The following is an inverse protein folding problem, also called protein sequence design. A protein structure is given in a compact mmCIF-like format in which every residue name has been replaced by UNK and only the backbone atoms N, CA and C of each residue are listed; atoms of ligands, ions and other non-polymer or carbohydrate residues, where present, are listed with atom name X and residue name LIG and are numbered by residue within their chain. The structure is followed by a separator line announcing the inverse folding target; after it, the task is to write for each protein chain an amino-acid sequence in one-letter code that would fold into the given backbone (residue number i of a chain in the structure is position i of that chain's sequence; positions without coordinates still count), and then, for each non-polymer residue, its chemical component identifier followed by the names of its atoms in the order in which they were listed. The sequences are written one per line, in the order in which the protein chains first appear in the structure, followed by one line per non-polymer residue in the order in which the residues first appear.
data_IF_444346486705
#
_entry.id   IF_444346486705
#
_cell.length_a   1.000
_cell.length_b   1.000
_cell.length_c   1.000
_cell.angle_alpha   90.00
_cell.angle_beta   90.00
_cell.angle_gamma   90.00
#
_symmetry.space_group_name_H-M   'P 1'
#
loop_
_entity.id
_entity.type
_entity.pdbx_description
1 polymer ?
#
# COMPACT_ATOMS: atom_id res chain seq x y z
N UNK A 1 -9.70 -17.82 6.23
CA UNK A 1 -8.59 -16.97 5.94
C UNK A 1 -8.78 -16.49 5.14
N UNK A 2 -8.68 -14.82 4.84
CA UNK A 2 -8.65 -14.12 3.98
C UNK A 2 -7.55 -14.51 2.97
N UNK A 3 -7.87 -14.77 1.49
CA UNK A 3 -6.36 -15.07 0.56
C UNK A 3 -5.86 -13.84 0.99
N UNK A 4 -4.37 -13.95 0.08
CA UNK A 4 -3.18 -12.35 0.06
C UNK A 4 -3.60 -11.68 -0.97
N UNK A 5 -4.12 -10.85 -0.74
CA UNK A 5 -4.43 -9.65 -1.92
C UNK A 5 -3.50 -9.83 -3.24
N UNK A 6 -3.74 -8.88 -4.68
CA UNK A 6 -3.52 -9.23 -5.84
C UNK A 6 -1.95 -9.00 -5.45
N UNK A 7 -1.13 -7.59 -5.22
CA UNK A 7 0.09 -7.22 -5.26
C UNK A 7 0.68 -7.97 -3.75
N UNK A 8 0.34 -9.12 -3.17
CA UNK A 8 1.15 -9.58 -1.95
C UNK A 8 1.77 -11.34 -2.32
N UNK A 9 3.34 -10.79 -1.82
CA UNK A 9 3.43 -11.97 -2.14
C UNK A 9 4.17 -12.32 -0.43
N UNK A 10 4.06 -13.85 0.14
CA UNK A 10 4.28 -14.26 1.10
C UNK A 10 5.84 -15.24 0.91
N UNK A 11 6.84 -15.12 1.59
CA UNK A 11 8.02 -15.74 0.88
C UNK A 11 8.50 -16.24 2.44
N UNK A 12 8.99 -17.47 2.70
CA UNK A 12 9.55 -18.60 3.59
C UNK A 12 11.16 -18.04 3.63
N UNK A 13 11.76 -17.23 4.44
CA UNK A 13 12.71 -16.82 4.78
C UNK A 13 13.69 -17.68 5.64
N UNK A 14 14.69 -18.40 5.34
CA UNK A 14 15.73 -18.99 5.73
C UNK A 14 17.33 -18.73 5.92
N UNK A 15 17.82 -18.49 7.63
CA UNK A 15 18.82 -17.95 8.11
C UNK A 15 19.57 -19.28 7.68
N UNK A 16 20.72 -18.72 6.48
CA UNK A 16 21.66 -19.64 6.22
C UNK A 16 23.11 -19.98 7.00
N UNK A 17 23.04 -19.14 7.98
CA UNK A 17 24.28 -19.11 8.78
C UNK A 17 24.12 -20.44 9.58
N UNK A 18 22.65 -20.50 10.47
CA UNK A 18 22.21 -21.43 11.26
C UNK A 18 22.00 -22.85 10.92
N UNK A 19 21.41 -22.63 9.67
CA UNK A 19 21.04 -23.78 8.54
C UNK A 19 22.53 -24.80 8.48
N UNK A 20 23.85 -23.68 8.42
CA UNK A 20 24.80 -24.27 7.84
C UNK A 20 25.22 -25.17 9.41
N UNK A 21 24.85 -24.40 10.50
CA UNK A 21 25.03 -25.47 11.93
C UNK A 21 24.19 -26.55 11.97
N UNK A 22 23.10 -26.97 11.24
CA UNK A 22 22.13 -27.83 11.35
C UNK A 22 20.58 -27.47 12.23
N UNK A 23 21.15 -25.84 12.50
CA UNK A 23 19.35 -25.65 12.92
C UNK A 23 18.69 -24.83 11.56
N UNK A 24 17.14 -25.28 11.85
CA UNK A 24 15.99 -24.86 10.67
C UNK A 24 15.84 -23.62 11.49
N UNK A 25 16.33 -22.30 11.05
CA UNK A 25 15.39 -20.71 11.41
C UNK A 25 15.21 -20.22 10.85
N UNK A 26 13.76 -19.87 10.57
CA UNK A 26 12.73 -19.14 9.54
C UNK A 26 11.51 -18.60 9.88
N UNK A 27 11.20 -17.94 9.00
CA UNK A 27 9.77 -17.22 9.14
C UNK A 27 9.54 -17.22 7.64
N UNK A 28 7.99 -16.91 7.59
CA UNK A 28 7.40 -16.77 6.32
C UNK A 28 6.83 -15.12 6.59
N UNK A 29 7.23 -14.10 5.98
CA UNK A 29 6.98 -12.78 5.85
C UNK A 29 6.09 -12.31 4.81
N UNK A 30 5.16 -11.51 5.01
CA UNK A 30 4.22 -11.23 3.74
C UNK A 30 4.40 -10.20 3.92
N UNK A 31 5.16 -9.49 2.27
CA UNK A 31 4.98 -8.27 1.67
C UNK A 31 4.38 -7.95 0.78
N UNK A 32 4.17 -6.25 0.35
CA UNK A 32 4.55 -5.71 1.26
C UNK A 32 4.65 -5.21 2.84
N UNK A 33 5.39 -4.74 3.38
CA UNK A 33 5.56 -4.86 4.67
C UNK A 33 6.36 -3.34 4.93
N UNK A 34 6.48 -2.43 6.16
CA UNK A 34 6.97 -1.64 6.73
C UNK A 34 8.46 -1.89 6.76
N UNK A 35 9.49 -1.09 6.16
CA UNK A 35 10.47 -1.38 5.96
C UNK A 35 11.64 -1.76 7.69
N UNK A 36 11.09 -1.08 8.92
CA UNK A 36 11.99 -1.09 9.65
C UNK A 36 10.84 -1.74 10.39
N UNK A 37 9.50 -2.59 10.05
CA UNK A 37 9.31 -3.67 9.99
C UNK A 37 9.83 -5.11 9.88
N UNK A 38 10.37 -4.76 8.57
CA UNK A 38 10.97 -6.13 7.74
C UNK A 38 12.28 -6.10 8.66
N UNK A 39 13.01 -4.94 8.64
CA UNK A 39 14.18 -5.53 9.51
C UNK A 39 14.20 -5.96 10.87
N UNK A 40 13.17 -5.49 11.65
CA UNK A 40 12.63 -6.18 12.90
C UNK A 40 12.54 -7.97 12.68
N UNK A 41 11.80 -7.96 11.66
CA UNK A 41 11.15 -9.35 11.67
C UNK A 41 12.39 -10.15 11.34
N UNK A 42 13.45 -9.84 10.69
CA UNK A 42 14.60 -10.79 10.22
C UNK A 42 15.42 -10.90 11.13
N UNK A 43 15.58 -9.95 11.84
CA UNK A 43 16.20 -9.91 13.03
C UNK A 43 15.78 -10.64 14.27
N UNK A 44 14.89 -10.75 14.80
CA UNK A 44 13.84 -11.29 15.67
C UNK A 44 13.37 -12.75 15.33
N UNK A 45 13.02 -13.01 14.04
CA UNK A 45 11.84 -14.17 13.72
C UNK A 45 12.99 -15.41 12.94
N UNK A 46 13.16 -14.40 11.84
CA UNK A 46 14.39 -14.97 11.10
C UNK A 46 15.88 -15.52 12.15
N UNK A 47 16.13 -14.44 12.81
CA UNK A 47 17.34 -14.64 13.76
C UNK A 47 18.55 -14.06 12.92
N UNK A 48 18.71 -13.22 12.04
CA UNK A 48 19.57 -12.05 11.37
C UNK A 48 20.27 -11.49 12.54
N UNK A 49 21.32 -10.63 12.06
CA UNK A 49 21.91 -9.94 13.05
C UNK A 49 23.30 -10.60 13.65
N UNK A 50 24.53 -9.94 13.85
CA UNK A 50 25.53 -10.66 14.39
C UNK A 50 26.42 -11.15 13.61
N UNK A 51 26.66 -12.42 13.94
CA UNK A 51 27.12 -13.25 12.78
C UNK A 51 26.33 -13.98 11.48
N UNK A 52 25.28 -14.18 11.94
CA UNK A 52 24.36 -14.32 10.80
C UNK A 52 23.60 -13.29 9.61
N UNK A 53 24.24 -13.54 8.44
CA UNK A 53 23.83 -11.63 7.94
C UNK A 53 23.30 -12.73 6.67
N UNK A 54 23.40 -13.64 6.12
CA UNK A 54 23.48 -14.36 4.81
C UNK A 54 21.61 -14.97 5.24
N UNK A 55 20.45 -15.08 4.33
CA UNK A 55 19.25 -15.59 4.25
C UNK A 55 19.19 -16.19 2.83
N UNK A 56 18.11 -17.11 2.45
CA UNK A 56 17.49 -17.37 1.22
C UNK A 56 16.55 -17.76 1.42
N UNK A 57 15.48 -17.22 0.30
CA UNK A 57 13.89 -17.63 0.27
C UNK A 57 13.88 -19.43 -0.30
N UNK A 58 12.94 -20.01 0.79
CA UNK A 58 13.24 -21.39 0.57
C UNK A 58 11.77 -21.56 -0.22
N UNK A 59 10.39 -21.22 -0.01
CA UNK A 59 9.22 -21.08 -0.50
C UNK A 59 8.65 -19.78 -0.48
N UNK A 60 7.23 -19.48 -1.56
CA UNK A 60 6.75 -18.50 -1.74
C UNK A 60 5.33 -19.08 -2.15
N UNK A 61 4.20 -18.07 -1.34
CA UNK A 61 2.79 -17.57 -2.03
C UNK A 61 1.86 -16.80 -2.32
N UNK A 62 1.06 -16.63 -2.85
CA UNK A 62 0.63 -15.52 -3.01
C UNK A 62 -0.68 -15.60 -4.03
N UNK A 63 -1.44 -14.45 -4.01
CA UNK A 63 -2.72 -14.16 -4.65
C UNK A 63 -2.29 -14.12 -6.13
N UNK A 64 -3.52 -13.95 -6.80
CA UNK A 64 -3.55 -14.25 -8.31
C UNK A 64 -3.21 -13.23 -9.05
N UNK A 65 -2.69 -11.84 -8.41
CA UNK A 65 -2.15 -11.27 -9.03
C UNK A 65 -1.08 -10.68 -9.36
N UNK A 66 0.55 -10.23 -8.46
CA UNK A 66 1.52 -10.17 -8.70
C UNK A 66 2.63 -11.12 -9.20
N UNK A 67 2.26 -12.60 -7.93
CA UNK A 67 3.29 -13.66 -8.00
C UNK A 67 2.52 -14.36 -9.41
N UNK A 68 0.86 -14.62 -9.26
CA UNK A 68 0.41 -15.56 -10.47
C UNK A 68 0.95 -15.22 -11.72
N UNK A 69 0.89 -13.48 -12.33
CA UNK A 69 1.26 -13.01 -13.55
C UNK A 69 2.49 -12.96 -13.22
N UNK A 70 3.38 -11.90 -13.05
CA UNK A 70 4.47 -11.23 -13.09
C UNK A 70 5.82 -11.87 -12.53
N UNK A 71 5.86 -11.90 -11.15
CA UNK A 71 7.05 -11.60 -9.97
C UNK A 71 7.17 -13.50 -10.23
N UNK A 72 8.64 -13.82 -10.00
CA UNK A 72 9.14 -15.14 -9.95
C UNK A 72 10.40 -14.96 -8.32
N UNK A 73 10.01 -14.73 -7.46
CA UNK A 73 11.27 -15.01 -6.36
C UNK A 73 11.90 -16.36 -6.16
N UNK A 74 13.51 -15.70 -6.46
CA UNK A 74 14.14 -16.59 -6.63
C UNK A 74 14.95 -16.16 -5.08
N UNK A 75 16.17 -18.05 -4.87
CA UNK A 75 16.37 -17.78 -3.79
C UNK A 75 17.07 -17.14 -3.11
N UNK A 76 18.05 -15.89 -3.58
CA UNK A 76 19.12 -14.85 -3.00
C UNK A 76 18.49 -13.70 -3.86
N UNK A 77 16.90 -13.68 -3.66
CA UNK A 77 16.22 -11.91 -4.44
C UNK A 77 16.36 -11.69 -3.01
N UNK A 78 16.39 -9.90 -3.11
CA UNK A 78 16.28 -8.82 -2.43
C UNK A 78 14.61 -8.92 -1.25
N UNK A 79 14.53 -8.85 -0.10
CA UNK A 79 13.58 -8.70 0.42
C UNK A 79 12.95 -7.64 0.39
N UNK A 80 13.95 -6.34 0.45
CA UNK A 80 13.56 -4.54 0.30
C UNK A 80 13.05 -4.71 -1.20
N UNK A 81 13.76 -5.29 -2.36
CA UNK A 81 13.36 -4.92 -3.58
C UNK A 81 12.41 -5.38 -3.86
N UNK A 82 11.93 -6.89 -3.15
CA UNK A 82 10.52 -7.37 -3.77
C UNK A 82 9.84 -6.63 -2.68
N UNK A 83 10.00 -6.16 -1.58
CA UNK A 83 8.99 -5.27 -0.92
C UNK A 83 8.36 -4.03 -1.50
N UNK A 84 9.76 -3.16 -2.17
CA UNK A 84 9.45 -2.44 -3.29
C UNK A 84 8.60 -2.69 -4.45
N UNK A 85 8.82 -3.57 -5.11
CA UNK A 85 7.82 -3.82 -6.01
C UNK A 85 6.45 -4.42 -5.44
N UNK A 86 6.48 -5.26 -4.45
CA UNK A 86 5.45 -4.86 -4.33
C UNK A 86 4.48 -3.71 -3.51
N UNK A 87 4.82 -2.88 -3.19
CA UNK A 87 4.29 -1.52 -3.14
C UNK A 87 4.05 -0.49 -4.53
N UNK A 88 5.02 -0.92 -5.81
CA UNK A 88 4.49 -0.20 -6.29
C UNK A 88 3.41 -0.83 -7.23
N UNK A 89 3.11 -2.18 -7.76
CA UNK A 89 1.75 -2.45 -7.79
C UNK A 89 0.85 -2.20 -6.94
N UNK A 90 1.50 -2.28 -5.61
CA UNK A 90 -0.08 -1.65 -4.58
C UNK A 90 -0.70 -0.33 -5.07
N UNK A 91 0.19 0.20 -5.12
CA UNK A 91 0.26 1.94 -5.42
C UNK A 91 -0.54 2.39 -7.26
N UNK A 92 -0.74 1.29 -7.56
CA UNK A 92 -1.00 1.14 -9.18
C UNK A 92 -2.63 0.77 -9.42
N UNK A 93 -2.42 -0.16 -9.39
CA UNK A 93 -3.43 -1.25 -8.91
C UNK A 93 -5.21 -0.48 -8.76
N UNK A 94 -5.30 0.42 -8.22
CA UNK A 94 -6.34 1.07 -8.04
C UNK A 94 -6.84 2.42 -9.44
N UNK A 95 -5.47 2.70 -9.40
CA UNK A 95 -5.20 3.90 -10.67
C UNK A 95 -5.71 2.91 -12.58
N UNK A 96 -4.65 1.82 -12.16
CA UNK A 96 -4.69 1.43 -13.64
C UNK A 96 -4.68 -0.49 -13.32
N UNK A 97 -6.09 -0.67 -13.28
CA UNK A 97 -6.35 -2.21 -13.47
C UNK A 97 -5.66 -3.24 -14.17
N UNK A 98 -5.25 -2.40 -15.46
CA UNK A 98 -4.42 -3.73 -16.21
C UNK A 98 -2.79 -3.76 -16.31
N UNK A 99 -2.63 -3.36 -14.73
CA UNK A 99 -1.04 -3.15 -14.74
C UNK A 99 -0.81 -4.25 -14.35
N UNK A 100 -1.21 -5.48 -14.06
CA UNK A 100 -0.79 -6.42 -14.05
C UNK A 100 -0.48 -7.17 -15.00
N UNK A 101 -1.19 -7.02 -16.21
CA UNK A 101 -1.52 -7.70 -17.58
C UNK A 101 -0.46 -6.93 -18.59
N UNK A 102 -0.18 -5.35 -18.35
CA UNK A 102 0.82 -4.53 -18.66
C UNK A 102 1.99 -4.97 -18.58
N UNK A 103 2.64 -5.48 -17.68
CA UNK A 103 3.85 -5.53 -17.05
C UNK A 103 3.98 -6.99 -17.43
N UNK A 104 3.41 -7.84 -17.18
CA UNK A 104 3.13 -9.48 -17.59
C UNK A 104 3.54 -9.67 -18.98
N UNK A 105 2.88 -8.71 -20.20
CA UNK A 105 3.11 -8.51 -21.50
C UNK A 105 4.35 -7.84 -21.66
N UNK A 106 5.16 -6.46 -20.93
CA UNK A 106 6.06 -6.37 -21.65
C UNK A 106 7.54 -7.57 -20.71
N UNK A 107 7.11 -8.30 -19.80
CA UNK A 107 7.75 -9.28 -19.79
C UNK A 107 8.25 -10.44 -20.50
N UNK A 108 7.07 -10.57 -21.08
CA UNK A 108 6.92 -11.67 -22.15
C UNK A 108 7.34 -11.32 -23.45
N UNK A 109 7.10 -10.21 -24.17
CA UNK A 109 7.79 -9.92 -25.63
C UNK A 109 9.18 -9.17 -25.31
N UNK A 110 9.68 -8.62 -24.47
CA UNK A 110 11.07 -7.92 -24.45
C UNK A 110 11.92 -9.11 -24.14
N UNK A 111 12.43 -9.53 -24.71
CA UNK A 111 14.29 -9.83 -24.42
C UNK A 111 14.20 -10.78 -23.23
N UNK A 112 14.38 -12.13 -23.51
CA UNK A 112 14.76 -13.29 -22.71
C UNK A 112 15.30 -13.40 -21.44
N UNK A 113 16.10 -12.06 -20.88
CA UNK A 113 16.52 -11.95 -19.35
C UNK A 113 15.96 -11.89 -18.60
N UNK A 114 15.37 -12.77 -17.35
CA UNK A 114 15.33 -11.58 -15.87
C UNK A 114 15.10 -10.89 -15.70
N UNK A 115 14.10 -10.13 -15.92
CA UNK A 115 14.06 -8.99 -14.91
C UNK A 115 14.56 -8.81 -13.25
N UNK A 116 14.51 -7.48 -12.76
CA UNK A 116 14.86 -7.89 -11.11
C UNK A 116 13.49 -7.61 -10.82
N UNK A 117 13.75 -7.40 -9.36
CA UNK A 117 12.21 -6.90 -8.94
C UNK A 117 12.17 -5.09 -9.08
N UNK A 118 12.78 -4.57 -8.85
CA UNK A 118 13.32 -3.18 -9.08
C UNK A 118 12.69 -2.43 -10.64
N UNK A 119 13.38 -3.65 -11.42
CA UNK A 119 13.04 -3.33 -12.82
C UNK A 119 11.34 -3.42 -12.88
N UNK A 120 10.66 -4.43 -12.46
CA UNK A 120 9.06 -4.98 -12.54
C UNK A 120 8.51 -3.54 -11.47
N UNK A 121 9.29 -2.98 -10.78
CA UNK A 121 8.65 -1.47 -10.08
C UNK A 121 8.75 -0.61 -10.99
N UNK A 122 9.96 -0.27 -11.45
CA UNK A 122 9.91 0.64 -12.74
C UNK A 122 8.69 0.68 -13.67
N UNK A 123 8.61 -0.42 -14.05
CA UNK A 123 7.73 -0.98 -15.50
C UNK A 123 5.89 -0.67 -14.64
N UNK A 124 5.86 -0.91 -12.97
CA UNK A 124 4.35 -0.59 -12.54
C UNK A 124 4.35 0.94 -12.41
N UNK A 125 5.43 1.90 -11.66
CA UNK A 125 5.31 2.70 -11.49
C UNK A 125 5.05 3.98 -13.24
N UNK A 126 5.41 3.23 -14.15
CA UNK A 126 5.30 4.01 -15.63
C UNK A 126 4.66 3.31 -16.23
N UNK A 127 3.48 2.70 -15.59
CA UNK A 127 2.44 1.39 -16.36
C UNK A 127 1.85 2.38 -17.50
N UNK A 128 1.66 4.14 -16.99
CA UNK A 128 0.99 4.97 -18.23
C UNK A 128 2.02 5.25 -19.53
N UNK A 129 2.93 4.78 -19.15
CA UNK A 129 3.77 4.88 -20.74
C UNK A 129 4.04 3.40 -21.19
N UNK A 130 3.37 2.87 -21.24
CA UNK A 130 3.31 1.46 -22.06
C UNK A 130 2.34 1.16 -22.97
N UNK A 131 2.72 1.10 -24.00
CA UNK A 131 1.80 1.12 -25.18
C UNK A 131 1.11 0.21 -25.17
N UNK A 132 0.30 -0.36 -24.02
CA UNK A 132 -1.32 -1.34 -23.60
C UNK A 132 -2.26 -0.42 -24.02
N UNK A 133 -3.08 -1.29 -24.87
CA UNK A 133 -4.56 -0.53 -25.23
C UNK A 133 -5.40 -2.12 -24.88
N UNK A 134 -6.15 -1.82 -23.45
CA UNK A 134 -7.38 -3.18 -23.53
C UNK A 134 -8.39 -2.56 -24.75
N UNK A 135 -8.81 -3.81 -24.92
CA UNK A 135 -9.89 -4.46 -26.43
C UNK A 135 -11.11 -3.72 -26.10
N UNK A 136 -11.82 -3.31 -27.20
CA UNK A 136 -13.08 -2.34 -27.30
C UNK A 136 -13.93 -3.65 -28.17
N UNK A 137 -13.77 -4.90 -27.38
CA UNK A 137 -14.69 -5.99 -27.95
C UNK A 137 -15.51 -6.60 -27.47
N UNK A 138 -16.40 -7.34 -28.10
CA UNK A 138 -17.61 -7.83 -27.06
C UNK A 138 -17.30 -8.89 -26.27
N UNK A 139 -18.05 -9.16 -25.11
CA UNK A 139 -17.94 -9.88 -24.16
C UNK A 139 -17.73 -11.44 -24.25
N UNK A 140 -18.46 -11.88 -25.82
CA UNK A 140 -18.82 -13.25 -25.86
C UNK A 140 -17.44 -13.61 -27.54
N UNK A 141 -16.55 -12.42 -26.82
CA UNK A 141 -15.28 -12.69 -28.24
C UNK A 141 -14.32 -13.77 -27.17
N UNK A 142 -14.39 -14.70 -27.70
CA UNK A 142 -13.38 -15.55 -26.58
C UNK A 142 -12.25 -15.76 -27.23
N UNK A 143 -11.45 -15.15 -28.40
CA UNK A 143 -9.99 -15.38 -28.42
C UNK A 143 -9.73 -13.92 -28.99
N UNK A 144 -8.09 -13.79 -28.32
CA UNK A 144 -7.28 -12.23 -28.59
C UNK A 144 -7.25 -12.11 -29.93
N UNK A 145 -7.22 -12.92 -30.63
CA UNK A 145 -7.47 -12.41 -32.37
C UNK A 145 -8.78 -11.52 -32.67
N UNK A 146 -9.70 -12.38 -32.13
CA UNK A 146 -11.27 -11.79 -32.12
C UNK A 146 -11.65 -10.95 -31.64
N UNK A 147 -10.93 -10.15 -30.26
CA UNK A 147 -11.06 -9.35 -29.37
C UNK A 147 -10.27 -8.38 -30.28
N UNK A 148 -8.54 -8.45 -30.85
CA UNK A 148 -7.94 -7.65 -31.62
C UNK A 148 -9.00 -7.38 -33.09
N UNK A 149 -9.73 -8.20 -33.77
CA UNK A 149 -10.42 -7.57 -34.91
C UNK A 149 -11.52 -7.04 -34.64
N UNK A 150 -12.24 -7.01 -33.35
CA UNK A 150 -13.14 -6.10 -33.16
C UNK A 150 -12.70 -4.77 -32.91
N UNK A 151 -11.86 -4.30 -31.55
CA UNK A 151 -10.60 -3.70 -31.63
C UNK A 151 -10.25 -2.56 -33.11
N UNK A 152 -10.47 -3.16 -34.03
CA UNK A 152 -9.84 -2.41 -35.14
C UNK A 152 -11.07 -2.04 -35.93
N UNK A 153 -12.02 -3.02 -35.99
CA UNK A 153 -13.76 -2.22 -36.46
C UNK A 153 -14.06 -1.07 -35.66
N UNK A 154 -14.51 -1.74 -34.02
CA UNK A 154 -14.80 0.00 -33.78
C UNK A 154 -14.23 1.03 -33.33
N UNK A 155 -12.40 1.26 -33.47
CA UNK A 155 -11.95 2.37 -33.36
C UNK A 155 -11.70 2.34 -34.90
N UNK A 156 -11.85 2.15 -35.75
CA UNK A 156 -11.97 2.65 -37.29
C UNK A 156 -11.05 2.34 -38.29
N UNK A 157 -10.05 1.28 -37.95
CA UNK A 157 -8.88 0.71 -38.45
C UNK A 157 -9.15 -0.29 -39.19
N UNK A 158 -9.79 -1.15 -39.19
CA UNK A 158 -9.95 -1.81 -39.71
C UNK A 158 -10.40 -1.64 -41.04
N UNK A 159 -10.09 -2.68 -42.25
CA UNK A 159 -9.54 -1.98 -43.93
C UNK A 159 -11.30 -1.45 -44.31
N UNK A 160 -11.08 -0.52 -45.60
CA UNK A 160 -12.65 -0.46 -46.13
C UNK A 160 -13.57 -1.47 -46.59
N UNK A 161 -12.81 -2.35 -46.99
CA UNK A 161 -13.23 -3.53 -47.47
C UNK A 161 -14.44 -4.37 -46.27
N UNK A 162 -13.83 -4.34 -44.93
CA UNK A 162 -14.09 -5.19 -43.44
C UNK A 162 -15.50 -4.22 -42.86
N UNK A 163 -15.21 -2.65 -43.15
CA UNK A 163 -15.78 -1.91 -42.74
C UNK A 163 -17.56 -2.14 -43.60
N UNK A 164 -17.24 -1.57 -44.98
CA UNK A 164 -17.76 -1.50 -45.99
C UNK A 164 -18.90 -2.95 -45.46
N UNK A 165 -18.62 -4.35 -45.05
CA UNK A 165 -19.48 -5.61 -44.96
C UNK A 165 -19.99 -4.89 -43.47
N UNK A 166 -19.89 -4.36 -42.90
CA UNK A 166 -19.97 -4.06 -41.36
C UNK A 166 -21.67 -3.01 -41.66
N UNK A 167 -21.53 -1.98 -42.57
CA UNK A 167 -22.22 -0.96 -42.89
C UNK A 167 -23.31 -1.32 -44.20
N UNK A 168 -23.40 -2.25 -44.69
CA UNK A 168 -24.33 -3.44 -45.36
C UNK A 168 -24.40 -4.53 -44.83
N UNK A 169 -24.18 -5.02 -43.42
CA UNK A 169 -25.25 -5.68 -42.45
C UNK A 169 -24.59 -7.71 -42.97
N UNK A 170 -23.08 -7.23 -43.55
CA UNK A 170 -22.90 -8.84 -44.01
C UNK A 170 -21.72 -8.74 -43.12
N UNK A 171 -21.17 -8.22 -41.66
CA UNK A 171 -20.03 -8.41 -40.98
C UNK A 171 -20.06 -9.39 -39.89
N UNK A 172 -21.03 -9.91 -40.12
CA UNK A 172 -21.22 -11.59 -39.41
C UNK A 172 -20.82 -12.47 -40.45
N UNK A 173 -20.49 -12.31 -41.46
CA UNK A 173 -20.02 -13.32 -42.53
C UNK A 173 -18.24 -12.95 -41.86
N UNK A 174 -17.45 -12.41 -41.62
CA UNK A 174 -16.21 -12.40 -41.10
C UNK A 174 -15.95 -12.96 -39.97
N UNK A 175 -14.51 -14.18 -39.95
CA UNK A 175 -14.25 -14.64 -39.18
C UNK A 175 -13.50 -14.08 -38.79
N UNK A 176 -13.70 -13.33 -37.27
CA UNK A 176 -12.93 -12.21 -36.98
C UNK A 176 -11.34 -12.90 -36.31
N UNK A 177 -11.76 -13.80 -35.61
CA UNK A 177 -10.06 -14.40 -35.52
C UNK A 177 -9.58 -14.82 -36.50
N UNK A 178 -9.73 -15.22 -37.84
CA UNK A 178 -8.75 -15.39 -38.55
C UNK A 178 -8.53 -13.83 -39.22
N UNK A 179 -9.55 -12.96 -39.05
CA UNK A 179 -8.72 -11.13 -39.44
C UNK A 179 -7.66 -10.65 -38.48
N UNK A 180 -8.10 -11.18 -37.57
CA UNK A 180 -7.09 -10.43 -36.31
C UNK A 180 -5.96 -10.95 -35.86
N UNK A 181 -5.97 -12.24 -36.49
CA UNK A 181 -4.63 -13.09 -36.67
C UNK A 181 -3.61 -12.51 -37.80
N UNK A 182 -4.64 -12.09 -38.68
CA UNK A 182 -4.01 -11.21 -39.92
C UNK A 182 -3.45 -9.91 -39.65
N UNK A 183 -4.20 -9.36 -38.86
CA UNK A 183 -3.98 -7.89 -38.48
C UNK A 183 -2.95 -7.53 -37.76
N UNK A 184 -2.87 -8.80 -36.60
CA UNK A 184 -1.64 -8.92 -35.70
C UNK A 184 -0.27 -9.11 -36.35
N UNK A 185 -0.16 -10.08 -37.61
CA UNK A 185 0.96 -10.41 -38.30
C UNK A 185 1.61 -9.04 -39.07
N UNK A 186 0.64 -8.46 -39.66
CA UNK A 186 0.71 -7.12 -40.92
C UNK A 186 1.03 -5.97 -39.28
N UNK A 187 0.43 -5.62 -37.87
CA UNK A 187 0.58 -4.68 -37.10
C UNK A 187 1.51 -4.52 -36.04
N UNK A 188 2.41 -5.62 -35.85
CA UNK A 188 3.53 -5.33 -34.76
C UNK A 188 3.36 -5.15 -33.76
N UNK A 189 2.17 -6.19 -33.16
CA UNK A 189 1.47 -6.50 -32.05
C UNK A 189 1.63 -8.08 -31.16
N UNK A 190 1.80 -7.43 -29.77
CA UNK A 190 2.08 -8.75 -28.77
C UNK A 190 -0.23 -8.59 -28.44
N UNK A 191 -0.16 -9.92 -28.15
CA UNK A 191 -1.88 -10.21 -27.57
C UNK A 191 -2.30 -10.68 -26.57
N UNK A 192 -2.45 -9.91 -25.48
CA UNK A 192 -2.93 -9.99 -24.19
C UNK A 192 -3.98 -10.85 -23.51
N UNK A 193 -4.82 -11.05 -22.37
CA UNK A 193 -6.22 -11.72 -22.33
C UNK A 193 -6.82 -10.55 -22.43
N UNK A 194 -6.74 -8.94 -21.79
CA UNK A 194 -7.62 -8.23 -22.20
C UNK A 194 -7.49 -7.07 -23.13
N UNK A 195 -6.30 -7.06 -23.65
CA UNK A 195 -5.47 -6.16 -24.29
C UNK A 195 -4.25 -6.32 -25.13
N UNK A 196 -3.77 -5.63 -25.77
CA UNK A 196 -3.04 -5.53 -27.01
C UNK A 196 -1.58 -4.73 -26.59
N UNK A 197 -0.57 -5.16 -26.90
CA UNK A 197 1.08 -4.20 -26.88
C UNK A 197 0.98 -3.97 -27.91
N UNK A 198 1.37 -2.96 -28.28
CA UNK A 198 2.07 -2.02 -29.88
C UNK A 198 3.51 -2.19 -29.68
N UNK A 199 4.07 -2.50 -30.94
CA UNK A 199 5.90 -2.64 -30.70
C UNK A 199 5.77 -1.14 -31.49
N UNK A 200 5.81 -0.28 -30.16
CA UNK A 200 6.29 0.76 -30.34
C UNK A 200 7.36 1.41 -30.14
N UNK A 201 8.42 2.85 -30.01
CA UNK A 201 9.34 2.94 -29.89
C UNK A 201 9.22 3.40 -28.44
N UNK A 202 9.41 2.39 -27.87
CA UNK A 202 9.55 2.40 -26.13
C UNK A 202 10.35 3.22 -25.12
N UNK A 203 9.99 4.23 -24.65
CA UNK A 203 11.35 4.72 -23.36
C UNK A 203 11.88 3.68 -22.98
N UNK A 204 13.56 3.86 -23.80
CA UNK A 204 14.38 3.07 -23.65
C UNK A 204 14.60 2.52 -21.55
N UNK A 205 14.63 3.54 -20.85
CA UNK A 205 14.74 3.63 -19.61
C UNK A 205 13.42 2.63 -18.67
N UNK A 206 12.19 2.55 -19.54
CA UNK A 206 10.94 2.50 -18.59
C UNK A 206 11.07 1.62 -17.62
N UNK A 207 12.09 0.89 -17.57
CA UNK A 207 12.40 -0.45 -16.54
C UNK A 207 13.24 -0.13 -15.66
N UNK A 208 14.16 1.07 -15.79
CA UNK A 208 15.36 1.62 -15.12
C UNK A 208 14.98 2.92 -14.44
N UNK A 209 14.36 3.89 -14.88
CA UNK A 209 13.88 4.99 -14.95
C UNK A 209 14.32 5.16 -13.48
N UNK A 210 13.85 5.02 -12.53
CA UNK A 210 13.61 5.32 -11.02
C UNK A 210 14.81 3.92 -10.12
N UNK A 211 15.92 4.91 -9.71
CA UNK A 211 16.77 4.30 -8.68
C UNK A 211 15.83 3.48 -7.38
N UNK A 212 16.63 2.87 -7.06
CA UNK A 212 15.90 2.37 -5.44
C UNK A 212 15.38 3.16 -4.46
N UNK A 213 15.94 4.52 -4.70
CA UNK A 213 15.72 5.38 -3.49
C UNK A 213 14.47 6.09 -3.82
N UNK A 214 14.49 6.59 -5.08
CA UNK A 214 13.37 7.13 -5.69
C UNK A 214 11.96 6.13 -5.80
N UNK A 215 12.15 5.27 -6.06
CA UNK A 215 11.28 4.13 -5.88
C UNK A 215 10.63 3.90 -4.50
N UNK A 216 11.56 4.03 -3.69
CA UNK A 216 11.11 3.74 -2.47
C UNK A 216 10.10 5.69 -2.20
N UNK A 217 11.03 6.50 -2.19
CA UNK A 217 10.38 7.99 -1.88
C UNK A 217 9.27 7.86 -2.57
N UNK A 218 8.99 7.48 -4.07
CA UNK A 218 7.31 6.89 -4.54
C UNK A 218 6.45 6.48 -3.83
N UNK A 219 7.13 5.05 -3.36
CA UNK A 219 6.08 4.44 -2.66
C UNK A 219 5.88 4.54 -1.03
N UNK A 220 6.79 5.21 -0.35
CA UNK A 220 6.57 5.86 1.03
C UNK A 220 5.44 6.69 1.31
N UNK A 221 4.93 7.44 -0.07
CA UNK A 221 3.78 8.02 0.54
C UNK A 221 2.73 7.14 0.17
N UNK A 222 2.65 6.00 0.02
CA UNK A 222 1.47 5.03 0.85
C UNK A 222 1.80 4.82 1.93
N UNK A 223 2.93 5.14 3.21
CA UNK A 223 3.20 4.84 4.35
C UNK A 223 2.32 6.13 5.32
N UNK A 224 2.19 6.83 4.57
CA UNK A 224 1.80 8.28 4.98
C UNK A 224 0.04 8.37 5.21
N UNK A 225 0.11 7.58 3.69
CA UNK A 225 -1.72 7.50 3.72
C UNK A 225 -2.12 5.99 4.05
N UNK A 226 -1.63 4.61 4.10
CA UNK A 226 -2.24 3.95 5.07
C UNK A 226 -1.81 4.05 6.63
N UNK A 227 -0.98 4.70 7.22
CA UNK A 227 -0.94 5.80 8.56
C UNK A 227 -2.69 6.48 8.43
N UNK A 228 -3.35 6.44 7.66
CA UNK A 228 -4.35 7.29 7.49
C UNK A 228 -5.54 6.85 6.67
N UNK A 229 -5.11 5.63 6.13
CA UNK A 229 -6.25 4.77 5.69
C UNK A 229 -6.41 3.12 5.98
N UNK A 230 -5.43 2.48 6.22
CA UNK A 230 -4.94 1.31 6.20
C UNK A 230 -4.46 -0.23 7.41
N UNK A 231 -5.00 0.39 8.41
CA UNK A 231 -4.89 -1.08 9.58
C UNK A 231 -6.46 -1.51 9.68
N UNK A 232 -6.51 -2.41 10.03
CA UNK A 232 -7.71 -3.04 10.30
C UNK A 232 -9.03 -2.32 11.05
N UNK A 233 -9.67 -2.34 10.38
CA UNK A 233 -10.57 -0.80 11.24
C UNK A 233 -9.97 -0.18 12.37
N UNK A 234 -9.42 1.01 11.44
CA UNK A 234 -8.39 2.37 11.84
C UNK A 234 -9.39 2.65 13.14
N UNK A 235 -8.71 2.72 14.44
CA UNK A 235 -9.46 2.86 15.62
C UNK A 235 -8.97 3.95 15.69
N UNK A 236 -10.98 4.78 15.53
CA UNK A 236 -10.71 6.59 15.56
C UNK A 236 -11.20 6.58 17.00
N UNK A 237 -10.18 7.50 17.66
CA UNK A 237 -10.65 7.28 19.67
C UNK A 237 -11.66 8.18 19.43
N UNK A 238 -12.48 9.49 18.54
CA UNK A 238 -13.30 9.89 18.40
C UNK A 238 -14.85 9.39 18.64
N UNK A 239 -14.65 7.67 17.90
CA UNK A 239 -15.97 6.93 18.07
C UNK A 239 -16.23 6.74 19.91
N UNK A 240 -15.26 7.13 20.96
CA UNK A 240 -14.98 6.67 22.05
C UNK A 240 -15.77 7.95 22.99
N UNK A 241 -15.33 8.81 22.40
CA UNK A 241 -15.86 10.56 23.22
C UNK A 241 -17.07 10.68 23.21
N UNK A 242 -17.58 10.98 24.85
CA UNK A 242 -19.25 11.07 25.02
C UNK A 242 -19.30 12.57 25.73
N UNK A 243 -20.85 12.89 25.25
CA UNK A 243 -21.23 14.28 25.14
C UNK A 243 -20.31 14.80 26.59
N UNK A 244 -19.80 16.18 26.00
CA UNK A 244 -18.97 17.07 27.78
C UNK A 244 -17.54 16.85 27.42
N UNK A 245 -16.83 15.52 26.77
CA UNK A 245 -15.75 15.75 26.43
C UNK A 245 -14.81 15.65 24.84
N UNK A 246 -13.49 15.91 24.86
CA UNK A 246 -12.64 16.62 23.87
C UNK A 246 -11.53 15.73 23.63
N UNK A 247 -11.17 15.42 22.86
CA UNK A 247 -9.30 14.80 22.47
C UNK A 247 -8.61 16.03 22.72
N UNK A 248 -7.38 15.84 23.52
CA UNK A 248 -6.45 16.46 23.27
C UNK A 248 -5.15 15.93 22.93
N UNK A 249 -4.73 16.50 22.33
CA UNK A 249 -3.39 16.54 21.80
C UNK A 249 -1.77 16.28 22.21
N UNK A 250 -0.99 15.83 22.41
CA UNK A 250 -0.26 15.65 23.05
C UNK A 250 1.38 15.04 23.04
N UNK A 251 2.75 15.28 23.04
CA UNK A 251 4.10 14.83 22.86
C UNK A 251 4.39 14.18 24.30
N UNK A 252 5.44 13.39 24.09
CA UNK A 252 6.13 12.61 24.92
C UNK A 252 7.31 13.18 24.89
N UNK A 253 8.33 13.47 26.11
CA UNK A 253 9.56 13.58 26.14
C UNK A 253 10.53 12.33 25.47
N UNK A 254 11.57 12.23 24.97
CA UNK A 254 12.22 11.33 24.44
C UNK A 254 11.89 9.97 23.21
N UNK A 255 10.58 10.20 22.96
CA UNK A 255 9.79 10.11 21.45
C UNK A 255 10.14 10.83 20.25
N UNK A 256 10.79 11.73 20.03
CA UNK A 256 11.12 12.64 19.28
C UNK A 256 12.04 11.66 18.15
N UNK A 257 11.92 11.62 16.89
CA UNK A 257 12.17 11.35 15.87
C UNK A 257 13.09 12.85 15.45
N UNK A 258 14.18 12.46 13.83
CA UNK A 258 14.51 13.22 12.67
C UNK A 258 13.76 14.20 12.60
N UNK A 259 12.16 13.82 12.04
CA UNK A 259 11.33 13.89 11.80
C UNK A 259 10.07 14.93 12.68
N UNK A 260 10.59 15.41 13.61
CA UNK A 260 9.72 15.94 14.94
C UNK A 260 9.05 14.95 16.15
N UNK A 261 8.31 15.30 17.04
CA UNK A 261 7.57 14.20 17.72
C UNK A 261 6.55 13.94 17.86
N UNK A 262 6.34 12.67 17.63
CA UNK A 262 5.05 12.04 17.47
C UNK A 262 3.87 12.99 17.93
N UNK A 263 2.59 12.80 18.01
CA UNK A 263 1.71 13.69 18.58
C UNK A 263 0.86 12.22 18.93
N UNK A 264 0.23 12.43 20.00
CA UNK A 264 -0.36 11.63 21.00
C UNK A 264 -1.43 12.16 21.06
N UNK A 265 -2.73 10.90 21.90
CA UNK A 265 -4.18 11.59 22.19
C UNK A 265 -4.58 10.66 23.15
N UNK A 266 -5.14 11.43 23.96
CA UNK A 266 -6.25 10.96 25.10
C UNK A 266 -7.79 12.05 24.73
N UNK A 267 -8.52 11.66 25.66
CA UNK A 267 -9.94 12.20 25.88
C UNK A 267 -10.20 12.55 27.32
N UNK A 268 -10.15 14.06 27.33
CA UNK A 268 -10.59 15.18 28.21
C UNK A 268 -11.82 15.48 28.39
N UNK A 269 -12.13 15.37 29.95
CA UNK A 269 -13.62 16.04 30.37
C UNK A 269 -13.36 17.74 30.43
N UNK A 270 -14.07 18.24 29.65
CA UNK A 270 -14.42 19.67 29.63
C UNK A 270 -14.23 20.22 30.98
N UNK A 271 -13.31 21.26 30.74
CA UNK A 271 -12.71 21.97 32.19
C UNK A 271 -11.96 21.42 33.27
N UNK A 272 -11.33 19.71 32.53
CA UNK A 272 -10.93 19.19 33.90
C UNK A 272 -9.36 19.50 33.31
N UNK A 273 -8.43 19.23 34.78
CA UNK A 273 -7.21 19.77 34.56
C UNK A 273 -5.84 18.23 34.65
N UNK A 274 -7.10 17.48 35.12
CA UNK A 274 -6.10 16.03 35.55
C UNK A 274 -5.41 14.95 34.30
N UNK A 275 -4.61 15.34 33.30
CA UNK A 275 -3.84 14.96 32.74
C UNK A 275 -4.21 12.92 32.99
N UNK A 276 -3.36 12.68 34.28
CA UNK A 276 -3.10 11.49 34.44
C UNK A 276 -4.16 10.61 34.52
N UNK A 277 -6.01 11.26 35.02
CA UNK A 277 -6.98 10.59 35.50
C UNK A 277 -7.56 10.72 33.67
N UNK A 278 -7.24 11.18 32.83
CA UNK A 278 -7.37 11.34 31.38
C UNK A 278 -7.19 10.30 30.59
N UNK A 279 -5.54 10.17 30.76
CA UNK A 279 -4.67 8.78 30.32
C UNK A 279 -5.14 7.76 30.66
N UNK A 280 -5.17 7.63 31.82
CA UNK A 280 -6.17 6.40 32.62
C UNK A 280 -7.36 5.77 31.86
N UNK A 281 -8.42 6.61 32.05
CA UNK A 281 -9.88 6.57 31.27
C UNK A 281 -9.64 6.31 30.01
N UNK A 282 -8.80 6.81 28.98
CA UNK A 282 -8.56 6.71 27.69
C UNK A 282 -8.21 5.28 27.63
N UNK A 283 -6.95 4.86 28.05
CA UNK A 283 -6.46 3.78 28.18
C UNK A 283 -7.70 2.46 28.61
N UNK A 284 -8.36 2.70 29.37
CA UNK A 284 -8.88 1.67 29.41
C UNK A 284 -10.54 1.72 28.31
N UNK A 285 -10.78 2.44 28.18
CA UNK A 285 -11.59 2.56 26.75
C UNK A 285 -11.48 2.03 25.78
N UNK A 286 -9.80 2.12 25.49
CA UNK A 286 -9.21 1.69 24.30
C UNK A 286 -8.87 -0.40 24.54
N UNK A 287 -8.92 -0.48 25.40
CA UNK A 287 -8.62 -1.93 25.68
C UNK A 287 -9.88 -2.78 26.22
N UNK A 288 -11.17 -2.16 26.19
CA UNK A 288 -12.54 -2.59 26.19
C UNK A 288 -13.00 -2.79 24.83
N UNK A 289 -12.66 -1.36 23.95
CA UNK A 289 -13.15 -1.53 23.02
C UNK A 289 -12.36 -2.32 21.71
N UNK A 290 -11.19 -2.25 22.17
CA UNK A 290 -10.68 -3.36 21.12
C UNK A 290 -10.15 -5.28 21.91
N UNK A 291 -11.09 -5.74 23.03
CA UNK A 291 -11.00 -6.73 23.81
C UNK A 291 -11.60 -7.89 22.78
N UNK A 292 -12.02 -7.86 22.04
CA UNK A 292 -12.26 -9.16 20.70
C UNK A 292 -11.42 -8.71 20.06
N UNK A 293 -10.53 -7.90 19.48
CA UNK A 293 -9.98 -8.09 18.16
C UNK A 293 -8.57 -8.18 18.80
N UNK A 294 -7.87 -8.09 20.19
CA UNK A 294 -6.67 -8.69 20.34
C UNK A 294 -5.48 -7.61 20.56
N UNK A 295 -5.75 -6.45 19.59
CA UNK A 295 -4.92 -5.95 19.00
C UNK A 295 -4.99 -4.10 20.11
N UNK A 296 -5.15 -4.52 21.22
CA UNK A 296 -4.81 -3.08 22.40
C UNK A 296 -3.93 -2.83 22.48
N UNK A 297 -2.87 -3.13 22.55
CA UNK A 297 -1.11 -2.78 22.90
C UNK A 297 -1.15 -2.09 21.57
N UNK A 298 -1.21 -2.46 20.57
CA UNK A 298 -1.09 -1.90 18.83
C UNK A 298 -1.77 -0.06 19.33
N UNK A 299 -2.82 -0.61 19.30
CA UNK A 299 -3.38 0.75 19.09
C UNK A 299 -3.08 1.84 20.45
N UNK A 300 -2.48 1.34 21.24
CA UNK A 300 -2.20 1.89 22.53
C UNK A 300 -1.05 2.64 22.71
N UNK A 301 -0.26 1.91 21.44
CA UNK A 301 1.01 2.38 21.64
C UNK A 301 1.00 4.12 20.41
N UNK A 302 0.25 3.84 19.13
CA UNK A 302 -0.05 4.43 18.60
C UNK A 302 -0.88 5.58 19.04
N UNK A 303 -2.15 5.33 19.31
CA UNK A 303 -3.10 6.51 19.65
C UNK A 303 -2.35 7.20 20.94
N UNK A 304 -2.07 7.06 22.43
CA UNK A 304 -1.30 7.43 23.10
C UNK A 304 -0.10 7.24 23.79
N UNK A 305 0.45 6.56 22.70
CA UNK A 305 1.87 6.39 22.97
C UNK A 305 2.42 5.33 24.57
N UNK A 306 1.31 4.53 24.72
CA UNK A 306 1.34 3.72 26.39
C UNK A 306 2.01 2.55 25.54
N UNK A 307 2.80 1.82 26.39
CA UNK A 307 3.26 1.03 26.00
C UNK A 307 3.27 -0.35 27.27
N UNK A 308 3.82 -1.68 27.88
CA UNK A 308 3.45 -2.04 28.92
C UNK A 308 4.82 -2.22 29.43
N UNK A 309 4.83 -1.23 30.89
CA UNK A 309 6.05 -1.74 31.47
C UNK A 309 7.41 -2.36 31.41
N UNK A 310 6.42 -3.64 30.93
CA UNK A 310 8.02 -4.52 30.90
C UNK A 310 8.90 -4.25 29.08
N UNK A 311 8.21 -3.21 28.79
CA UNK A 311 8.91 -2.77 27.36
C UNK A 311 9.68 -1.41 27.36
N UNK A 312 9.71 -0.74 28.46
CA UNK A 312 10.55 0.33 28.64
C UNK A 312 12.51 -0.56 29.45
N UNK A 313 13.00 -0.12 28.41
CA UNK A 313 14.68 -0.30 29.16
C UNK A 313 15.23 0.79 29.91
N UNK A 314 16.43 -0.02 31.10
CA UNK A 314 16.77 1.08 31.59
C UNK A 314 17.40 2.15 31.15
N UNK A 315 16.96 2.75 30.73
CA UNK A 315 18.00 4.41 30.27
C UNK A 315 17.67 5.67 31.35
N UNK A 316 18.62 6.20 31.81
CA UNK A 316 19.15 6.88 32.72
C UNK A 316 19.22 8.43 32.03
N UNK A 317 17.90 9.16 32.35
CA UNK A 317 17.73 10.05 31.79
C UNK A 317 15.73 10.42 31.89
N UNK A 318 14.87 9.46 31.57
CA UNK A 318 13.55 9.74 31.05
C UNK A 318 12.52 8.98 32.38
N UNK A 319 11.66 9.90 32.94
CA UNK A 319 10.96 9.08 34.13
C UNK A 319 9.39 8.84 33.07
N UNK A 320 9.27 7.57 33.02
CA UNK A 320 7.87 7.21 32.87
C UNK A 320 6.58 7.46 33.59
N UNK A 321 5.75 7.70 32.83
CA UNK A 321 4.54 7.83 33.98
C UNK A 321 3.93 6.62 34.10
N UNK A 322 3.76 6.13 34.98
CA UNK A 322 2.69 4.48 35.38
C UNK A 322 1.33 5.43 34.84
N UNK A 323 0.80 4.35 34.31
CA UNK A 323 -0.60 3.99 34.42
C UNK A 323 -1.19 2.53 34.72
N UNK A 324 -2.30 2.54 35.05
CA UNK A 324 -2.80 1.30 35.05
C UNK A 324 -2.54 -0.15 34.41
N UNK A 325 -3.02 -0.96 34.84
CA UNK A 325 -3.12 -2.34 33.93
C UNK A 325 -1.38 -2.93 33.41
N UNK A 326 -0.77 -2.16 34.18
CA UNK A 326 0.84 -2.42 34.09
C UNK A 326 1.49 -1.92 32.43
N UNK A 327 0.62 -0.92 32.30
CA UNK A 327 1.06 0.37 31.17
C UNK A 327 1.57 1.62 31.61
N UNK A 328 2.68 2.17 30.91
CA UNK A 328 3.69 3.23 31.21
C UNK A 328 3.66 4.19 29.70
N UNK A 329 3.71 5.03 29.94
CA UNK A 329 3.89 6.24 28.93
C UNK A 329 5.72 6.11 29.46
N UNK A 330 6.45 6.25 28.58
CA UNK A 330 7.85 6.49 28.43
C UNK A 330 8.36 7.75 28.85
N UNK A 331 7.79 8.41 29.14
CA UNK A 331 8.71 9.96 29.13
C UNK A 331 7.20 10.92 29.77
N UNK A 332 7.71 12.02 29.95
CA UNK A 332 6.92 13.53 30.59
C UNK A 332 6.13 13.56 29.61
N UNK A 333 4.69 14.16 29.63
CA UNK A 333 4.09 14.84 28.49
C UNK A 333 4.65 16.53 28.09
N UNK A 334 5.07 16.74 27.21
CA UNK A 334 5.57 18.10 26.51
C UNK A 334 5.11 19.17 26.43
N UNK A 335 3.77 18.88 26.04
CA UNK A 335 2.88 19.81 25.44
C UNK A 335 1.47 18.95 25.44
N UNK A 336 0.47 19.90 25.59
CA UNK A 336 -1.28 19.28 25.93
C UNK A 336 -1.85 20.04 25.17
N UNK A 337 -2.62 19.61 24.42
CA UNK A 337 -3.59 20.96 23.83
C UNK A 337 -4.96 20.50 23.42
N UNK A 338 -5.79 20.60 23.91
CA UNK A 338 -7.61 20.22 23.52
C UNK A 338 -7.58 20.72 22.27
N UNK A 339 -8.22 19.74 21.30
CA UNK A 339 -8.95 19.64 20.08
C UNK A 339 -10.13 20.99 19.94
N UNK A 340 -10.15 22.54 19.30
CA UNK A 340 -10.82 23.36 18.76
C UNK A 340 -12.58 22.51 18.72
N UNK A 341 -13.72 21.90 19.34
CA UNK A 341 -14.83 21.94 18.34
C UNK A 341 -14.84 22.06 16.62
N UNK A 342 -15.03 21.66 16.06
CA UNK A 342 -15.05 21.96 14.74
C UNK A 342 -16.74 22.82 14.85
N UNK A 343 -16.85 24.27 14.78
CA UNK A 343 -17.81 25.10 14.24
C UNK A 343 -19.00 24.19 13.51
N UNK A 344 -20.05 23.70 14.22
CA UNK A 344 -21.22 23.25 13.30
C UNK A 344 -22.10 24.22 12.06
N UNK A 345 -21.21 24.05 10.87
CA UNK A 345 -21.36 25.19 9.86
C UNK A 345 -23.27 25.15 9.53
N UNK A 346 -24.18 24.27 10.28
CA UNK A 346 -25.46 24.44 10.87
C UNK A 346 -26.01 25.54 11.89
N UNK A 347 -25.05 26.06 12.75
CA UNK A 347 -25.21 27.21 13.96
C UNK A 347 -25.59 28.42 13.14
N UNK A 348 -26.72 28.65 13.27
CA UNK A 348 -27.41 30.14 13.13
C UNK A 348 -26.76 31.07 13.55
N UNK A 349 -25.80 30.86 14.66
CA UNK A 349 -25.31 32.25 15.46
C UNK A 349 -23.98 32.42 14.95
N UNK A 350 -23.48 31.44 13.65
CA UNK A 350 -22.23 31.98 13.13
C UNK A 350 -22.34 33.04 11.45
N UNK A 351 -23.65 33.13 11.66
CA UNK A 351 -23.94 34.53 10.36
C UNK A 351 -23.89 35.90 11.50
N UNK A 352 -22.58 36.53 11.65
CA UNK A 352 -22.16 37.36 11.93
C UNK A 352 -22.65 38.15 10.88
N UNK A 353 -23.82 39.13 10.11
CA UNK A 353 -24.05 40.40 9.75
C UNK A 353 -22.73 40.83 8.77
N UNK A 354 -23.08 40.38 7.34
CA UNK A 354 -22.74 41.63 5.97
C UNK A 354 -23.94 42.17 6.23
N UNK A 355 -24.84 42.99 6.74
CA UNK A 355 -25.17 44.10 5.79
C UNK A 355 -25.92 44.50 6.88
N UNK A 356 -25.32 46.29 6.59
CA UNK A 356 -26.00 47.24 6.51
C UNK A 356 -25.77 48.64 7.53
N UNK A 357 -25.03 49.77 6.82
CA UNK A 357 -25.20 51.07 7.08
C UNK A 357 -24.47 51.61 8.05
N UNK A 358 -23.29 52.55 7.79
CA UNK A 358 -23.51 53.67 6.98
C UNK A 358 -23.04 55.05 6.66
N UNK A 359 -23.08 55.90 6.03
CA UNK A 359 -22.54 57.18 5.53
C UNK A 359 -22.07 58.26 6.99
N UNK A 360 -21.58 58.76 6.77
CA UNK A 360 -20.93 60.73 6.97
C UNK A 360 -20.20 60.62 8.43
N UNK A 361 -18.78 60.75 8.01
CA UNK A 361 -18.60 62.30 8.02
C UNK A 361 -17.38 62.43 7.29
#
# INVERSE_FOLDING_TARGET
MAGLKDYQISVYVANLGKYAEGALQGAWITLPMPAERLQDTLKTEVGLGGRYEEYAIHDYEGGEGLLATVANPVEYESLTDLNLMCRAFESREDDDPDVYEKVRMVRDDLDAAPRTPLQYANLALNSDEIPYHSYDAPLWSDSKEAKYAWTAVNQGWASDAVRSMFDTGLGYLIDMEMYGRDLKLDGDVSLGDNGYLEDADWPSDIDGRYSREEIAEEVEWLDDFDAKTGSPAAFDLASLVQPGERIADYTISGTGTNWGAPSYQCIVEEGSTDIHAALEDTMHRIIDARAATGDAVDVLRETMGAMPAASVGEDDGVSPIDLDLGYVLPGAVTSFAERAQACDPSDPLNMTDTAGSGLSK
#
